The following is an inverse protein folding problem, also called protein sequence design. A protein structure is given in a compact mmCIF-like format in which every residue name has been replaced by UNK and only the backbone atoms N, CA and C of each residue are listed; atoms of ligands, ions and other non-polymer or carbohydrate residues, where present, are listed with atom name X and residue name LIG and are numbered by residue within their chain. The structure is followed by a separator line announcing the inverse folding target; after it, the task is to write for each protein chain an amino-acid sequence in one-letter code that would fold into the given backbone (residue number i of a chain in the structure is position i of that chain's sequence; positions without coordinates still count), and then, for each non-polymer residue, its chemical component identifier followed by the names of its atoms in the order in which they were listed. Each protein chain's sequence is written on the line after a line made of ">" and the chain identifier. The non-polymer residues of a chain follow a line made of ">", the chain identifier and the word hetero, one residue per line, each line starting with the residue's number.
data_IF_503597000040
#
_entry.id   IF_503597000040
#
_cell.length_a   1.000
_cell.length_b   1.000
_cell.length_c   1.000
_cell.angle_alpha   90.00
_cell.angle_beta   90.00
_cell.angle_gamma   90.00
#
_symmetry.space_group_name_H-M   'P 1'
#
loop_
_entity.id
_entity.type
_entity.pdbx_description
1 polymer ?
#
# COMPACT_ATOMS: atom_id res chain seq x y z
N UNK A 1 -25.63 18.78 19.05
CA UNK A 1 -24.56 17.41 19.57
C UNK A 1 -23.53 17.36 18.42
N UNK A 2 -22.50 16.59 18.72
CA UNK A 2 -21.13 16.47 17.48
C UNK A 2 -21.45 14.72 17.32
N UNK A 3 -22.09 14.48 15.99
CA UNK A 3 -21.95 12.85 15.53
C UNK A 3 -20.95 12.57 16.10
N UNK A 4 -20.74 11.12 16.52
CA UNK A 4 -20.13 10.22 17.49
C UNK A 4 -18.66 10.09 16.27
N UNK A 5 -17.81 10.06 16.20
CA UNK A 5 -16.65 9.45 15.62
C UNK A 5 -16.09 8.11 15.33
N UNK A 6 -16.83 7.01 15.21
CA UNK A 6 -15.87 6.09 14.94
C UNK A 6 -14.42 5.70 14.81
N UNK A 7 -14.04 4.72 15.37
CA UNK A 7 -11.85 4.97 14.98
C UNK A 7 -12.05 3.29 14.67
N UNK A 8 -11.24 3.07 13.28
CA UNK A 8 -11.06 2.00 13.75
C UNK A 8 -9.22 1.29 13.19
N UNK A 9 -8.61 0.35 14.11
CA UNK A 9 -7.21 0.45 13.62
C UNK A 9 -7.38 -0.16 12.50
N UNK A 10 -5.93 0.59 11.32
CA UNK A 10 -5.90 -0.30 10.16
C UNK A 10 -4.21 -0.67 10.04
N UNK A 11 -3.84 -2.09 9.52
CA UNK A 11 -2.36 -2.56 10.00
C UNK A 11 -2.45 -2.76 8.54
N UNK A 12 -1.26 -2.25 7.76
CA UNK A 12 -0.48 -2.24 6.64
C UNK A 12 0.50 -3.40 6.65
N UNK A 13 0.64 -4.24 6.27
CA UNK A 13 1.79 -5.79 6.14
C UNK A 13 2.66 -5.89 5.15
N UNK A 14 3.99 -5.57 5.20
CA UNK A 14 4.51 -5.33 4.05
C UNK A 14 5.42 -6.87 4.62
N UNK A 15 5.52 -7.84 3.10
CA UNK A 15 6.13 -9.08 3.40
C UNK A 15 6.99 -9.52 2.25
N UNK A 16 8.66 -9.99 2.40
CA UNK A 16 9.00 -10.22 1.19
C UNK A 16 8.56 -11.63 0.86
N UNK A 17 7.37 -12.21 -0.05
CA UNK A 17 6.90 -13.39 -0.18
C UNK A 17 7.52 -13.92 -1.67
N UNK A 18 7.72 -14.15 -1.74
CA UNK A 18 8.26 -14.57 -3.23
C UNK A 18 7.01 -15.33 -3.76
N UNK A 19 6.12 -15.48 -4.15
CA UNK A 19 4.71 -15.82 -5.07
C UNK A 19 5.77 -16.67 -5.89
N UNK A 20 5.80 -18.17 -6.08
CA UNK A 20 5.91 -19.28 -6.99
C UNK A 20 4.55 -18.37 -7.73
N UNK A 21 5.07 -19.30 -9.51
CA UNK A 21 4.09 -19.25 -10.24
C UNK A 21 3.14 -20.27 -10.30
N UNK A 22 2.05 -19.83 -9.77
CA UNK A 22 0.75 -20.66 -9.69
C UNK A 22 0.63 -21.23 -10.94
N UNK A 23 0.39 -22.19 -12.07
CA UNK A 23 -0.04 -22.66 -13.18
C UNK A 23 -1.72 -22.32 -13.44
N UNK A 24 -2.40 -21.97 -12.24
CA UNK A 24 -3.62 -21.11 -12.44
C UNK A 24 -3.76 -19.83 -12.62
N UNK A 25 -4.45 -19.31 -13.35
CA UNK A 25 -4.99 -17.90 -14.24
C UNK A 25 -5.56 -17.07 -13.26
N UNK A 26 -6.50 -17.63 -12.44
CA UNK A 26 -7.51 -17.13 -11.16
C UNK A 26 -7.02 -16.88 -9.98
N UNK A 27 -5.25 -16.96 -10.18
CA UNK A 27 -4.85 -16.36 -8.67
C UNK A 27 -3.94 -15.51 -8.82
N UNK A 28 -4.16 -14.11 -8.30
CA UNK A 28 -3.43 -13.21 -8.45
C UNK A 28 -1.87 -13.28 -8.50
N UNK A 29 -1.28 -13.10 -9.40
CA UNK A 29 -0.10 -13.97 -9.64
C UNK A 29 1.01 -12.65 -9.47
N UNK A 30 1.94 -12.02 -8.24
CA UNK A 30 2.75 -11.18 -8.42
C UNK A 30 4.02 -11.32 -9.10
N UNK A 31 4.94 -11.28 -9.93
CA UNK A 31 6.20 -11.57 -10.30
C UNK A 31 7.12 -10.93 -8.93
N UNK A 32 7.03 -9.83 -8.05
CA UNK A 32 7.58 -9.09 -7.24
C UNK A 32 7.54 -9.51 -5.99
N UNK A 33 8.55 -9.40 -5.23
CA UNK A 33 8.81 -10.12 -4.22
C UNK A 33 8.18 -9.72 -2.94
N UNK A 34 7.58 -8.49 -3.18
CA UNK A 34 6.61 -7.19 -1.96
C UNK A 34 5.55 -7.49 -1.86
N UNK A 35 4.55 -8.37 -0.85
CA UNK A 35 3.28 -8.59 -0.85
C UNK A 35 2.84 -7.21 0.09
N UNK A 36 2.13 -6.44 -0.25
CA UNK A 36 1.47 -5.44 0.75
C UNK A 36 0.22 -6.38 1.42
N UNK A 37 -0.14 -6.52 2.19
CA UNK A 37 -1.92 -6.62 2.61
C UNK A 37 -2.36 -5.18 4.06
N UNK A 38 -3.53 -5.32 3.49
CA UNK A 38 -4.18 -4.08 4.48
C UNK A 38 -5.53 -5.03 5.13
N UNK A 39 -5.20 -4.40 6.67
CA UNK A 39 -6.16 -5.09 7.09
C UNK A 39 -6.85 -3.78 8.59
N UNK A 40 -8.32 -4.11 8.61
CA UNK A 40 -9.11 -3.35 9.26
C UNK A 40 -9.89 -3.70 10.64
N UNK A 41 -9.75 -3.44 11.76
CA UNK A 41 -10.04 -3.94 12.87
C UNK A 41 -9.45 -6.04 12.89
N UNK A 42 -8.45 -6.11 12.40
CA UNK A 42 -7.54 -7.77 12.26
C UNK A 42 -8.43 -8.10 10.73
N UNK A 43 -9.13 -7.56 10.01
CA UNK A 43 -10.05 -8.05 9.16
C UNK A 43 -9.50 -7.68 7.87
N UNK A 44 -8.85 -8.73 7.07
CA UNK A 44 -8.18 -8.47 5.71
C UNK A 44 -9.21 -7.87 4.79
N UNK A 45 -8.60 -6.82 4.03
CA UNK A 45 -9.88 -5.97 2.95
C UNK A 45 -9.00 -5.84 1.49
N UNK A 46 -7.48 -6.12 1.61
CA UNK A 46 -6.84 -5.89 0.18
C UNK A 46 -5.66 -6.66 0.41
N UNK A 47 -5.17 -7.18 -0.89
CA UNK A 47 -3.65 -7.67 -1.00
C UNK A 47 -2.91 -6.95 -2.53
N UNK A 48 -2.00 -6.29 -2.89
CA UNK A 48 -1.35 -6.21 -3.71
C UNK A 48 0.08 -5.93 -3.26
N UNK A 49 0.93 -5.58 -4.51
CA UNK A 49 2.12 -5.65 -4.64
C UNK A 49 2.64 -3.68 -5.06
N UNK A 50 3.88 -3.44 -4.31
CA UNK A 50 4.20 -2.26 -5.20
C UNK A 50 5.70 -2.30 -5.87
N UNK A 51 4.83 -3.02 -6.77
CA UNK A 51 6.18 -3.04 -8.34
C UNK A 51 6.13 -1.73 -9.52
N UNK A 52 4.42 -1.09 -9.46
CA UNK A 52 4.20 -0.38 -10.27
C UNK A 52 3.84 1.10 -9.67
N UNK A 53 4.50 2.28 -10.76
CA UNK A 53 3.76 3.61 -9.92
C UNK A 53 3.03 4.13 -11.14
N UNK A 54 1.87 4.73 -10.87
CA UNK A 54 0.60 5.43 -11.61
C UNK A 54 0.59 6.91 -11.83
N UNK A 55 0.45 7.18 -12.63
CA UNK A 55 0.17 8.74 -12.80
C UNK A 55 -1.24 9.10 -11.98
N UNK A 56 -1.89 9.85 -11.65
CA UNK A 56 -3.09 10.84 -11.36
C UNK A 56 -4.13 10.18 -12.32
N UNK A 57 -4.32 9.80 -13.23
CA UNK A 57 -5.13 9.24 -14.10
C UNK A 57 -4.99 7.65 -14.36
N UNK A 58 -4.34 7.37 -13.44
CA UNK A 58 -4.05 5.54 -13.27
C UNK A 58 -3.50 5.11 -14.43
N UNK A 59 -2.68 5.53 -15.26
CA UNK A 59 -1.83 5.30 -16.34
C UNK A 59 -0.33 4.76 -15.72
N UNK A 60 0.07 3.89 -15.77
CA UNK A 60 1.64 3.04 -15.54
C UNK A 60 2.49 4.47 -16.08
N UNK A 61 3.45 4.93 -14.92
CA UNK A 61 4.59 5.37 -14.91
C UNK A 61 5.17 4.95 -16.45
N UNK A 62 6.03 5.85 -17.49
CA UNK A 62 7.02 5.61 -18.12
C UNK A 62 8.65 6.02 -17.91
N UNK A 63 9.48 5.40 -18.52
CA UNK A 63 10.64 5.89 -18.18
C UNK A 63 10.82 7.79 -18.28
N UNK A 64 9.97 8.40 -19.30
CA UNK A 64 10.07 9.59 -19.48
C UNK A 64 9.44 10.73 -18.91
N UNK A 65 8.20 9.77 -17.86
CA UNK A 65 7.11 10.64 -17.62
C UNK A 65 7.66 10.42 -15.78
N UNK A 66 8.65 9.47 -15.55
CA UNK A 66 8.37 9.41 -13.99
C UNK A 66 9.28 10.61 -13.44
N UNK A 67 9.97 11.56 -13.77
CA UNK A 67 10.05 12.68 -12.99
C UNK A 67 8.85 13.32 -13.18
N UNK A 68 7.92 13.74 -14.02
CA UNK A 68 6.87 14.57 -14.04
C UNK A 68 6.11 14.28 -13.19
N UNK A 69 6.00 12.87 -12.96
CA UNK A 69 4.72 12.26 -11.91
C UNK A 69 5.22 12.48 -10.39
N UNK A 70 6.78 13.02 -9.90
CA UNK A 70 6.92 13.50 -8.85
C UNK A 70 8.02 12.30 -8.58
N UNK A 71 8.01 11.33 -8.84
CA UNK A 71 9.32 9.79 -8.45
C UNK A 71 10.67 10.65 -8.14
N UNK A 72 11.20 10.34 -6.91
CA UNK A 72 12.60 10.89 -6.78
C UNK A 72 13.45 10.21 -7.73
N UNK A 73 14.67 10.48 -7.76
CA UNK A 73 15.47 10.33 -8.87
C UNK A 73 15.83 8.77 -8.03
N UNK A 74 16.76 8.59 -7.28
CA UNK A 74 16.97 6.92 -6.72
C UNK A 74 15.81 6.50 -6.84
N UNK A 75 14.77 6.70 -6.26
CA UNK A 75 13.62 5.31 -6.48
C UNK A 75 13.52 5.06 -8.38
N UNK A 76 13.71 6.34 -8.88
CA UNK A 76 13.51 5.83 -10.52
C UNK A 76 14.69 5.29 -10.95
N UNK A 77 15.65 5.35 -10.39
CA UNK A 77 17.00 4.26 -10.30
C UNK A 77 16.91 2.97 -9.78
N UNK A 78 16.20 2.41 -8.96
CA UNK A 78 15.42 1.40 -8.84
C UNK A 78 14.22 1.00 -9.34
N UNK A 79 13.60 1.17 -10.37
CA UNK A 79 12.85 0.77 -11.44
C UNK A 79 13.48 0.08 -12.61
N UNK A 80 12.89 -0.96 -13.02
CA UNK A 80 12.80 -1.15 -14.11
C UNK A 80 11.96 -0.87 -15.10
N UNK A 81 12.49 -0.45 -16.21
CA UNK A 81 11.92 -0.18 -17.71
C UNK A 81 12.11 -0.10 -18.76
N UNK A 82 11.25 -1.17 -19.88
CA UNK A 82 11.51 -2.22 -20.86
C UNK A 82 10.92 -1.48 -21.59
N UNK A 83 11.58 -2.33 -23.82
CA UNK A 83 10.84 -1.03 -24.71
C UNK A 83 10.59 -0.09 -24.95
N UNK A 84 10.61 0.26 -26.00
CA UNK A 84 10.79 1.41 -26.88
C UNK A 84 10.04 2.56 -26.39
N UNK A 85 9.19 2.74 -25.71
CA UNK A 85 8.42 3.66 -25.38
C UNK A 85 8.78 3.60 -23.62
N UNK A 86 9.40 2.98 -23.02
CA UNK A 86 10.15 2.89 -21.76
C UNK A 86 9.22 2.42 -20.61
N UNK A 87 8.22 1.25 -20.82
CA UNK A 87 7.06 1.28 -20.11
C UNK A 87 8.14 0.43 -18.57
N UNK A 88 7.40 0.88 -17.63
CA UNK A 88 7.34 0.05 -16.02
C UNK A 88 7.41 -1.24 -16.09
N UNK A 89 8.09 -2.05 -15.94
CA UNK A 89 7.99 -3.26 -15.90
C UNK A 89 8.93 -4.05 -14.36
N UNK A 90 8.35 -3.29 -13.39
CA UNK A 90 8.78 -3.17 -12.00
C UNK A 90 9.85 -3.14 -11.17
N UNK A 91 10.16 -3.96 -10.52
CA UNK A 91 11.60 -3.33 -10.13
C UNK A 91 12.82 -4.03 -10.38
N UNK A 92 14.00 -3.41 -10.64
CA UNK A 92 15.27 -3.86 -10.79
C UNK A 92 15.22 -5.22 -9.99
N UNK A 93 15.62 -6.26 -10.74
CA UNK A 93 16.10 -7.42 -9.36
C UNK A 93 17.04 -7.23 -8.52
N UNK A 94 18.36 -6.61 -9.00
CA UNK A 94 19.69 -6.34 -8.08
C UNK A 94 19.06 -5.13 -7.15
N UNK A 95 18.39 -4.21 -7.21
CA UNK A 95 17.80 -3.21 -6.53
C UNK A 95 16.28 -3.48 -5.30
N UNK A 96 15.85 -4.92 -5.39
CA UNK A 96 14.57 -5.22 -4.70
C UNK A 96 15.20 -4.97 -3.39
N UNK A 97 15.63 -5.20 -2.78
CA UNK A 97 16.26 -4.59 -0.92
C UNK A 97 15.92 -3.63 -1.17
N UNK A 98 16.46 -2.83 -1.69
CA UNK A 98 16.77 -1.53 -1.47
C UNK A 98 15.26 -0.68 -1.46
N UNK A 99 14.73 -0.93 -2.86
CA UNK A 99 13.15 -0.56 -3.04
C UNK A 99 12.71 -0.74 -2.02
N UNK A 100 12.85 -2.11 -1.46
CA UNK A 100 11.86 -2.94 0.09
C UNK A 100 12.10 -1.83 1.29
N UNK A 101 13.11 -1.30 1.26
CA UNK A 101 13.97 -0.67 2.50
C UNK A 101 12.96 0.54 2.34
N UNK A 102 13.29 0.87 1.37
CA UNK A 102 12.70 3.05 0.60
C UNK A 102 11.04 2.56 1.49
N UNK A 103 10.07 1.87 0.38
CA UNK A 103 9.19 1.67 0.83
C UNK A 103 8.78 1.59 2.28
N UNK A 104 9.38 0.40 2.96
CA UNK A 104 9.29 0.62 4.44
C UNK A 104 9.40 1.84 4.97
N UNK A 105 10.60 2.56 4.44
CA UNK A 105 11.15 4.01 5.22
C UNK A 105 10.04 4.94 4.88
N UNK A 106 9.35 4.56 4.13
CA UNK A 106 8.35 5.92 3.47
C UNK A 106 7.23 5.25 4.25
N UNK A 107 6.69 4.41 4.04
CA UNK A 107 5.45 4.02 5.14
C UNK A 107 5.71 4.68 6.99
N UNK A 108 7.09 4.31 7.46
CA UNK A 108 6.85 4.93 8.60
C UNK A 108 6.90 6.49 8.39
N UNK A 109 7.80 6.86 7.63
CA UNK A 109 7.62 8.56 7.94
C UNK A 109 6.48 9.35 7.36
N UNK A 110 5.27 8.49 6.48
CA UNK A 110 3.88 9.54 5.87
C UNK A 110 4.00 9.45 4.31
N UNK A 111 4.68 8.61 4.03
CA UNK A 111 4.43 8.64 2.44
C UNK A 111 5.07 9.95 1.70
N UNK A 112 6.60 10.04 1.54
CA UNK A 112 7.14 11.10 0.62
C UNK A 112 6.58 10.61 -0.61
N UNK A 113 6.09 9.26 -1.22
CA UNK A 113 5.49 8.90 -2.39
C UNK A 113 4.20 8.73 -2.54
N UNK A 114 3.41 9.97 -3.16
CA UNK A 114 2.29 10.18 -3.21
C UNK A 114 1.72 9.17 -3.66
N UNK A 115 2.10 8.34 -4.67
CA UNK A 115 1.87 7.09 -5.76
C UNK A 115 1.58 5.68 -4.50
N UNK A 116 2.32 5.45 -3.59
CA UNK A 116 1.84 4.47 -2.98
C UNK A 116 0.71 4.84 -1.86
N UNK A 117 1.01 5.89 -1.02
CA UNK A 117 -0.48 6.55 -0.36
C UNK A 117 -1.35 6.58 -1.01
N UNK A 118 -1.11 6.81 -2.21
CA UNK A 118 -2.52 6.94 -3.28
C UNK A 118 -3.11 5.10 -3.13
N UNK A 119 -2.13 4.57 -3.81
CA UNK A 119 -3.00 3.20 -3.66
C UNK A 119 -3.34 2.06 -2.16
N UNK A 120 -2.59 2.85 -1.23
CA UNK A 120 -3.29 2.54 0.00
C UNK A 120 -4.71 2.94 0.24
N UNK A 121 -4.32 4.10 0.04
CA UNK A 121 -6.24 4.88 -0.02
C UNK A 121 -7.00 4.36 -0.45
N UNK A 122 -6.62 4.32 -2.03
CA UNK A 122 -7.36 3.39 -3.35
C UNK A 122 -8.12 2.57 -2.41
N UNK A 123 -7.22 1.49 -1.97
CA UNK A 123 -7.61 -0.02 -1.56
C UNK A 123 -9.15 0.14 -0.49
N UNK A 124 -8.74 1.40 0.50
CA UNK A 124 -9.62 1.61 1.52
C UNK A 124 -10.76 2.14 1.48
N UNK A 125 -10.68 3.32 0.21
CA UNK A 125 -12.05 3.62 -0.80
C UNK A 125 -13.00 2.45 -0.68
N UNK A 126 -12.19 1.70 -1.84
CA UNK A 126 -12.56 0.68 -2.66
C UNK A 126 -13.46 -0.12 -1.61
N UNK A 127 -13.21 -0.71 -0.21
CA UNK A 127 -13.98 -1.37 0.44
C UNK A 127 -14.85 -0.34 1.61
N UNK A 128 -14.73 0.83 2.19
CA UNK A 128 -15.59 1.88 2.87
C UNK A 128 -15.84 3.07 2.14
N UNK A 129 -15.89 3.47 0.57
CA UNK A 129 -16.05 4.66 0.20
C UNK A 129 -15.62 5.56 0.30
N UNK A 130 -15.86 6.92 0.27
CA UNK A 130 -14.78 8.01 0.15
C UNK A 130 -15.51 9.27 1.50
N UNK A 131 -15.98 8.96 2.12
CA UNK A 131 -16.42 9.51 3.54
C UNK A 131 -15.54 8.94 4.25
N UNK A 132 -14.76 8.81 4.48
CA UNK A 132 -13.72 7.86 5.48
C UNK A 132 -12.27 8.57 5.33
N UNK A 133 -11.87 8.36 6.87
CA UNK A 133 -10.55 9.65 6.74
C UNK A 133 -9.57 8.70 7.17
N UNK A 134 -8.18 8.37 6.65
CA UNK A 134 -7.11 7.50 7.37
C UNK A 134 -5.89 8.53 7.91
N UNK A 135 -4.97 8.22 8.64
CA UNK A 135 -4.10 8.37 9.07
C UNK A 135 -2.71 7.78 8.27
N UNK A 136 -2.99 7.01 7.26
CA UNK A 136 -2.50 6.70 5.90
C UNK A 136 -1.89 7.96 4.95
N UNK A 137 -0.20 7.93 4.94
CA UNK A 137 0.06 9.27 4.22
C UNK A 137 0.60 10.21 5.46
N UNK A 138 0.34 9.78 6.69
CA UNK A 138 0.94 10.45 7.91
C UNK A 138 1.90 9.75 8.82
N UNK A 139 3.07 9.83 9.23
CA UNK A 139 3.70 9.34 9.93
C UNK A 139 2.55 7.93 10.74
N UNK A 140 2.93 6.72 10.79
CA UNK A 140 2.22 5.55 11.26
C UNK A 140 2.61 5.66 12.84
N UNK A 141 1.94 5.51 13.28
CA UNK A 141 1.80 5.92 15.38
C UNK A 141 2.50 4.32 15.85
N UNK A 142 2.62 3.22 15.29
CA UNK A 142 3.55 2.37 15.57
C UNK A 142 3.83 1.35 14.23
N UNK A 143 4.73 0.77 14.46
CA UNK A 143 5.43 -0.12 13.59
C UNK A 143 6.54 -1.39 14.01
N UNK A 144 6.18 -2.59 14.05
CA UNK A 144 6.88 -3.58 14.05
C UNK A 144 7.34 -4.81 13.06
N UNK A 145 8.47 -5.48 13.37
CA UNK A 145 8.69 -6.62 12.48
C UNK A 145 8.55 -7.81 13.21
N UNK A 146 7.90 -9.15 12.59
CA UNK A 146 7.94 -9.96 13.14
C UNK A 146 9.06 -11.11 12.96
N UNK A 147 9.35 -12.15 13.45
CA UNK A 147 10.84 -13.29 13.01
C UNK A 147 11.26 -13.42 11.75
N UNK A 148 9.75 -13.62 10.66
CA UNK A 148 10.35 -13.76 9.43
C UNK A 148 10.58 -12.51 8.77
N UNK A 149 10.66 -11.21 8.90
CA UNK A 149 10.99 -10.24 8.36
C UNK A 149 9.62 -9.23 7.56
N UNK A 150 8.42 -9.23 7.86
CA UNK A 150 7.52 -8.96 7.79
C UNK A 150 7.21 -7.82 8.41
N UNK A 151 7.12 -6.62 8.29
CA UNK A 151 6.69 -5.49 8.72
C UNK A 151 5.17 -4.95 8.56
N UNK A 152 4.83 -4.71 9.99
CA UNK A 152 3.29 -4.39 10.12
C UNK A 152 3.70 -2.76 10.87
N UNK A 153 2.71 -1.99 9.94
CA UNK A 153 2.57 -0.47 10.33
C UNK A 153 1.01 -0.19 10.48
N UNK A 154 0.73 0.55 12.11
CA UNK A 154 -0.09 0.74 12.43
C UNK A 154 -0.80 2.38 12.21
N UNK A 155 -2.13 1.98 11.54
CA UNK A 155 -2.52 3.50 11.29
C UNK A 155 -4.20 3.60 11.28
N UNK A 156 -4.86 5.20 11.66
CA UNK A 156 -6.14 4.82 11.90
C UNK A 156 -7.36 4.90 10.65
N UNK A 157 -8.81 4.78 10.86
CA UNK A 157 -8.90 5.19 9.81
C UNK A 157 -10.69 5.36 10.50
N UNK A 158 -11.00 6.56 10.85
CA UNK A 158 -12.14 7.61 11.03
C UNK A 158 -13.31 7.27 10.15
N UNK A 159 -14.44 7.14 10.71
CA UNK A 159 -15.91 7.94 10.30
C UNK A 159 -16.75 7.87 10.93
N UNK A 160 -18.01 9.12 10.25
CA UNK A 160 -19.05 9.64 10.81
C UNK A 160 -20.16 8.56 11.22
N UNK A 161 -19.93 6.99 10.55
CA UNK A 161 -21.23 6.37 10.39
C UNK A 161 -20.64 4.66 10.75
N UNK A 162 -20.85 3.86 11.48
CA UNK A 162 -20.87 2.44 11.76
C UNK A 162 -20.22 1.94 10.55
N UNK A 163 -18.92 1.01 9.96
CA UNK A 163 -18.45 0.77 8.56
C UNK A 163 -18.68 -1.23 8.91
N UNK A 164 -19.12 -1.00 7.52
CA UNK A 164 -19.26 -2.79 7.04
C UNK A 164 -18.07 -2.95 6.50
N UNK A 165 -17.42 -4.34 6.68
CA UNK A 165 -16.96 -4.99 5.38
C UNK A 165 -17.88 -6.25 4.75
N UNK A 166 -18.18 -6.61 3.86
CA UNK A 166 -18.71 -7.73 2.96
C UNK A 166 -20.61 -7.24 3.78
N UNK A 167 -20.96 -6.12 3.68
CA UNK A 167 -21.93 -5.98 4.87
C UNK A 167 -21.95 -6.51 6.27
N UNK A 168 -21.12 -7.01 7.15
CA UNK A 168 -20.65 -7.27 8.12
C UNK A 168 -20.43 -6.24 9.21
N UNK A 169 -21.14 -5.78 10.18
CA UNK A 169 -20.47 -4.43 11.22
C UNK A 169 -18.62 -4.78 10.78
N UNK A 170 -18.22 -4.22 11.14
CA UNK A 170 -16.59 -3.78 11.85
C UNK A 170 -17.28 -3.31 13.40
N UNK A 171 -16.52 -3.87 14.36
CA UNK A 171 -16.25 -3.37 15.84
C UNK A 171 -14.57 -2.21 15.52
N UNK A 172 -15.59 -1.27 16.11
CA UNK A 172 -14.49 -0.03 16.02
C UNK A 172 -13.54 -0.75 17.54
N UNK A 173 -11.94 -0.04 17.09
CA UNK A 173 -11.28 -0.67 18.40
C UNK A 173 -11.50 0.40 19.19
N UNK A 174 -11.67 -0.22 20.95
CA UNK A 174 -11.46 0.87 21.73
C UNK A 174 -9.62 0.57 22.13
N UNK A 175 -8.89 1.52 21.70
CA UNK A 175 -7.56 1.85 22.24
C UNK A 175 -7.58 2.31 24.05
N UNK A 176 -7.02 0.89 24.70
CA UNK A 176 -6.54 1.69 26.23
C UNK A 176 -5.34 1.94 26.77
#
# INVERSE_FOLDING_TARGET
>A
MSAPTYTYPVIVKLSREQVKRDPNPRVLRFATQFIRRIYVCGEWISVGVFDQFHTKAGVTVRKHTAKRVGLPDDLIDMLNFVGFEGWQDGVKPSRADDFFEYIVADLKKGGTVAPVVNDLMGSIRRNFGKRVSTTIGESCHYWSVDGDGNHFFHFHLTSEKPLKLGGKPLTPGVWA
#
